data_IF_918155411318
#
_entry.id   IF_918155411318
#
_cell.length_a   1.000
_cell.length_b   1.000
_cell.length_c   1.000
_cell.angle_alpha   90.00
_cell.angle_beta   90.00
_cell.angle_gamma   90.00
#
_symmetry.space_group_name_H-M   'P 1'
#
loop_
_entity.id
_entity.type
_entity.pdbx_description
1 polymer ?
#
# COMPACT_ATOMS: atom_id res chain seq x y z
N UNK A 1 3.33 -3.71 -1.18
CA UNK A 1 4.35 -3.27 -0.99
C UNK A 1 4.12 -2.23 -0.57
N UNK A 2 5.13 -1.85 0.57
CA UNK A 2 5.65 -0.70 1.53
C UNK A 2 6.17 0.31 1.38
N UNK A 3 5.71 1.47 1.12
CA UNK A 3 6.16 2.65 0.36
C UNK A 3 6.22 3.79 1.41
N UNK A 4 7.53 4.16 2.21
CA UNK A 4 7.46 5.35 3.12
C UNK A 4 8.39 6.65 2.55
N UNK A 5 7.36 7.78 3.33
CA UNK A 5 7.65 8.83 3.19
C UNK A 5 7.24 10.04 2.05
N UNK A 6 6.16 10.73 1.99
CA UNK A 6 6.85 11.78 1.98
C UNK A 6 5.91 13.40 2.64
N UNK A 7 6.20 14.80 2.94
CA UNK A 7 5.78 15.23 3.66
C UNK A 7 5.00 16.50 2.93
N UNK A 8 3.45 16.39 3.24
CA UNK A 8 2.63 17.46 2.25
C UNK A 8 3.26 19.44 2.44
N UNK A 9 3.19 19.49 1.45
CA UNK A 9 3.53 20.91 0.62
C UNK A 9 1.74 21.36 0.64
N UNK A 10 1.29 22.47 1.44
CA UNK A 10 0.20 23.35 2.23
C UNK A 10 -0.06 22.81 0.65
N UNK A 11 -1.33 22.98 0.36
CA UNK A 11 -2.47 23.20 -0.85
C UNK A 11 -3.87 22.92 0.07
N UNK A 12 -4.65 24.09 -0.52
CA UNK A 12 -6.24 23.96 -0.41
C UNK A 12 -6.67 23.87 -1.77
N UNK A 13 -7.43 22.63 -1.66
CA UNK A 13 -9.00 23.17 -2.57
C UNK A 13 -10.02 23.62 -1.85
N UNK A 14 -11.53 24.68 -2.07
CA UNK A 14 -12.18 24.62 -2.22
C UNK A 14 -12.76 23.41 -2.66
N UNK A 15 -13.95 22.97 -2.11
CA UNK A 15 -15.75 22.20 -2.10
C UNK A 15 -15.02 20.94 -2.99
N UNK A 16 -14.63 19.49 -2.08
CA UNK A 16 -15.23 18.49 -3.06
C UNK A 16 -16.19 17.76 -1.61
N UNK A 17 -17.15 17.20 -2.26
CA UNK A 17 -18.62 16.37 -1.26
C UNK A 17 -18.19 15.25 -0.77
N UNK A 18 -18.37 15.01 0.21
CA UNK A 18 -18.93 12.91 1.50
C UNK A 18 -17.26 12.61 1.37
N UNK A 19 -16.45 13.34 2.25
CA UNK A 19 -15.80 12.17 3.38
C UNK A 19 -15.47 13.01 4.50
N UNK A 20 -16.69 13.20 5.56
CA UNK A 20 -15.48 13.78 7.17
C UNK A 20 -17.70 13.73 7.80
N UNK A 21 -17.63 12.43 8.19
CA UNK A 21 -18.24 11.92 8.89
C UNK A 21 -18.55 12.55 10.40
N UNK A 22 -16.82 13.01 10.66
CA UNK A 22 -16.59 13.29 11.78
C UNK A 22 -17.02 15.08 12.18
N UNK A 23 -16.99 15.82 10.72
CA UNK A 23 -17.19 17.20 11.54
C UNK A 23 -18.50 17.91 10.92
N UNK A 24 -19.27 17.07 10.34
CA UNK A 24 -20.60 16.95 9.74
C UNK A 24 -21.73 17.08 11.20
N UNK A 25 -20.85 15.51 11.85
CA UNK A 25 -22.09 15.18 12.88
C UNK A 25 -21.52 16.37 13.95
N UNK A 26 -20.62 16.55 13.79
CA UNK A 26 -20.15 17.76 15.00
C UNK A 26 -20.49 18.92 14.91
N UNK A 27 -20.99 19.71 13.43
CA UNK A 27 -22.15 20.63 13.46
C UNK A 27 -23.02 20.40 13.93
N UNK A 28 -23.84 19.83 13.53
CA UNK A 28 -25.13 18.38 13.80
C UNK A 28 -25.10 19.14 15.31
N UNK A 29 -24.51 18.08 16.18
CA UNK A 29 -24.46 18.07 17.37
C UNK A 29 -24.70 19.70 18.53
N UNK A 30 -23.64 20.26 17.43
CA UNK A 30 -23.63 21.96 18.16
C UNK A 30 -24.76 22.43 18.27
N UNK A 31 -25.66 21.91 16.66
CA UNK A 31 -26.88 22.64 16.50
C UNK A 31 -27.78 22.28 17.51
N UNK A 32 -28.16 21.38 17.75
CA UNK A 32 -29.23 20.43 18.52
C UNK A 32 -29.17 21.03 19.96
N UNK A 33 -27.55 21.36 20.37
CA UNK A 33 -27.24 21.46 21.66
C UNK A 33 -27.75 23.21 22.18
N UNK A 34 -27.57 23.97 20.81
CA UNK A 34 -27.83 25.49 21.07
C UNK A 34 -29.14 25.53 20.72
N UNK A 35 -29.95 24.65 20.33
CA UNK A 35 -31.68 24.50 20.43
C UNK A 35 -32.19 23.88 21.44
N UNK A 36 -31.23 23.49 22.17
CA UNK A 36 -31.69 22.58 23.41
C UNK A 36 -32.75 21.14 23.58
N UNK A 37 -32.01 20.72 22.45
CA UNK A 37 -32.85 19.60 21.77
C UNK A 37 -31.78 18.56 21.49
N UNK A 38 -30.70 18.68 22.72
CA UNK A 38 -29.97 17.56 22.71
C UNK A 38 -28.55 17.72 24.03
N UNK A 39 -28.10 17.06 24.14
CA UNK A 39 -27.00 16.92 25.16
C UNK A 39 -25.30 17.83 24.70
N UNK A 40 -24.80 18.18 25.64
CA UNK A 40 -23.37 18.59 25.12
C UNK A 40 -22.94 18.02 24.38
N UNK A 41 -21.97 18.74 23.82
CA UNK A 41 -21.06 17.62 22.65
C UNK A 41 -20.26 16.68 23.61
N UNK A 42 -19.74 15.85 23.91
CA UNK A 42 -19.12 15.15 24.11
C UNK A 42 -17.62 15.21 23.32
N UNK A 43 -16.08 14.99 24.30
CA UNK A 43 -14.81 15.30 23.15
C UNK A 43 -14.63 13.95 22.54
N UNK A 44 -15.15 13.73 21.35
CA UNK A 44 -14.54 12.74 20.78
C UNK A 44 -13.37 11.96 21.14
N UNK A 45 -13.20 10.64 21.74
CA UNK A 45 -11.85 10.20 21.58
C UNK A 45 -10.79 10.71 20.63
N UNK A 46 -9.70 10.91 20.81
CA UNK A 46 -8.23 10.80 19.54
C UNK A 46 -8.95 9.90 18.64
N UNK A 47 -8.91 10.02 17.58
CA UNK A 47 -9.14 8.86 16.85
C UNK A 47 -8.02 8.35 16.42
N UNK A 48 -8.13 6.36 15.98
CA UNK A 48 -6.85 5.72 15.70
C UNK A 48 -6.07 6.65 14.41
N UNK A 49 -4.51 6.50 15.32
CA UNK A 49 -3.30 6.83 15.09
C UNK A 49 -2.77 6.54 13.42
N UNK A 50 -3.42 5.35 12.97
CA UNK A 50 -3.25 4.92 11.80
C UNK A 50 -4.40 4.97 10.76
N UNK A 51 -4.41 6.09 9.66
CA UNK A 51 -5.44 6.18 8.61
C UNK A 51 -4.94 5.52 7.17
N UNK A 52 -5.97 4.98 6.63
CA UNK A 52 -5.70 4.34 5.86
C UNK A 52 -7.17 4.61 4.63
N UNK A 53 -7.05 4.78 2.84
CA UNK A 53 -7.83 4.88 2.33
C UNK A 53 -7.99 3.72 1.35
N UNK A 54 -8.70 2.94 0.50
CA UNK A 54 -8.22 2.08 -0.53
C UNK A 54 -9.05 3.18 -2.05
N UNK A 55 -8.10 3.16 -2.99
CA UNK A 55 -8.78 3.84 -4.26
C UNK A 55 -8.58 2.52 -5.13
N UNK A 56 -10.11 1.95 -5.45
CA UNK A 56 -10.01 0.49 -6.17
C UNK A 56 -9.88 0.71 -8.00
N UNK A 57 -10.03 2.31 -8.20
CA UNK A 57 -10.32 2.76 -9.90
C UNK A 57 -9.53 4.14 -9.84
N UNK A 58 -9.55 4.30 -10.98
CA UNK A 58 -9.14 5.36 -11.57
C UNK A 58 -7.94 5.96 -11.32
N UNK A 59 -6.69 5.26 -10.84
CA UNK A 59 -5.64 6.08 -10.36
C UNK A 59 -4.89 5.70 -11.66
N UNK A 60 -3.84 6.75 -12.29
CA UNK A 60 -2.79 6.53 -12.95
C UNK A 60 -1.20 6.66 -12.34
N UNK A 61 -0.18 6.05 -13.23
CA UNK A 61 0.94 5.86 -12.72
C UNK A 61 1.80 6.64 -13.89
N UNK A 62 2.54 7.60 -13.81
CA UNK A 62 3.24 8.26 -14.63
C UNK A 62 5.22 7.71 -13.89
N UNK A 63 4.89 7.03 -14.83
CA UNK A 63 6.68 6.23 -14.33
C UNK A 63 7.62 7.12 -15.05
N UNK A 64 7.42 7.57 -16.15
CA UNK A 64 8.53 8.64 -16.51
C UNK A 64 8.87 9.87 -15.13
N UNK A 65 8.12 10.51 -15.02
CA UNK A 65 8.35 11.58 -13.43
C UNK A 65 7.75 10.41 -12.34
N UNK A 66 8.04 10.08 -11.97
CA UNK A 66 7.64 9.19 -10.78
C UNK A 66 6.33 9.71 -10.00
N UNK A 67 5.44 9.73 -10.87
CA UNK A 67 4.08 10.42 -10.18
C UNK A 67 2.89 9.29 -10.36
N UNK A 68 2.04 9.84 -8.91
CA UNK A 68 0.68 9.09 -9.37
C UNK A 68 -0.80 9.61 -9.20
N UNK A 69 -1.95 9.53 -9.78
CA UNK A 69 -2.72 9.99 -9.92
C UNK A 69 -3.62 9.95 -9.24
N UNK A 70 -4.21 10.16 -8.20
CA UNK A 70 -5.43 9.74 -7.29
C UNK A 70 -6.43 10.53 -7.32
N UNK A 71 -8.35 10.43 -7.61
CA UNK A 71 -9.17 10.94 -8.24
C UNK A 71 -9.30 11.80 -6.88
N UNK A 72 -9.13 12.08 -5.95
CA UNK A 72 -8.99 12.54 -5.00
C UNK A 72 -8.36 14.13 -4.35
N UNK A 73 -7.55 13.47 -4.62
CA UNK A 73 -5.89 13.88 -4.39
C UNK A 73 -5.21 15.10 -5.41
N UNK A 74 -5.42 14.09 -7.00
CA UNK A 74 -4.19 14.55 -8.13
C UNK A 74 -3.32 14.16 -8.21
N UNK A 75 -2.53 14.45 -8.68
CA UNK A 75 -1.06 14.36 -9.03
C UNK A 75 -0.27 14.41 -7.83
N UNK A 76 1.04 13.27 -7.94
CA UNK A 76 1.55 13.47 -6.22
C UNK A 76 2.80 12.24 -6.69
N UNK A 77 3.90 13.16 -6.27
CA UNK A 77 5.45 12.54 -6.19
C UNK A 77 5.01 11.48 -5.25
N UNK A 78 5.97 10.27 -5.90
CA UNK A 78 6.01 8.83 -5.41
C UNK A 78 7.53 8.76 -5.82
N UNK A 79 7.79 7.64 -4.38
CA UNK A 79 9.09 7.19 -4.75
C UNK A 79 9.39 5.77 -4.76
N UNK A 80 9.34 4.91 -6.15
CA UNK A 80 9.39 3.58 -6.29
C UNK A 80 10.54 2.97 -5.73
N UNK A 81 10.21 2.09 -4.53
CA UNK A 81 11.22 1.50 -4.50
C UNK A 81 11.73 -0.04 -4.95
N UNK A 82 10.69 -0.40 -6.04
CA UNK A 82 10.80 -1.58 -6.51
C UNK A 82 9.74 -1.82 -7.79
N UNK A 83 10.19 -1.98 -8.94
CA UNK A 83 9.80 -2.02 -10.13
C UNK A 83 8.32 -3.13 -9.63
N UNK A 84 7.22 -1.91 -10.49
CA UNK A 84 5.73 -3.01 -10.51
C UNK A 84 6.14 -3.88 -10.96
N UNK A 85 6.45 -4.37 -11.96
CA UNK A 85 6.06 -5.50 -12.87
C UNK A 85 7.31 -6.12 -13.42
N UNK A 86 7.69 -7.18 -13.80
CA UNK A 86 9.03 -7.57 -14.31
C UNK A 86 9.11 -6.86 -15.99
N UNK A 87 10.44 -6.22 -16.07
CA UNK A 87 10.32 -6.27 -17.78
C UNK A 87 9.86 -6.77 -18.60
N UNK A 88 9.90 -7.77 -19.12
CA UNK A 88 9.31 -8.49 -19.83
C UNK A 88 7.91 -8.75 -20.20
N UNK A 89 7.29 -8.53 -18.75
CA UNK A 89 5.89 -9.02 -18.05
C UNK A 89 5.28 -7.45 -18.78
N UNK A 90 6.07 -6.05 -18.49
CA UNK A 90 5.47 -4.68 -18.80
C UNK A 90 5.48 -4.06 -19.89
N UNK A 91 6.36 -4.53 -21.06
CA UNK A 91 6.54 -4.48 -22.14
C UNK A 91 5.00 -5.27 -22.98
N UNK A 92 5.05 -6.37 -22.59
CA UNK A 92 3.97 -7.60 -23.27
C UNK A 92 2.60 -7.59 -22.94
N UNK A 93 2.34 -7.07 -21.83
CA UNK A 93 1.00 -7.24 -21.13
C UNK A 93 0.37 -6.13 -20.96
N UNK A 94 1.37 -5.07 -20.08
CA UNK A 94 0.85 -3.38 -20.06
C UNK A 94 0.51 -2.63 -21.30
N UNK A 95 -0.84 -2.32 -20.84
CA UNK A 95 -1.35 -1.21 -21.78
C UNK A 95 -0.81 0.33 -21.24
N UNK A 96 0.29 0.80 -21.97
CA UNK A 96 0.53 2.00 -21.51
C UNK A 96 0.01 3.51 -22.42
N UNK A 97 0.01 4.20 -21.88
CA UNK A 97 -0.30 5.78 -23.14
C UNK A 97 0.70 6.70 -23.06
N UNK A 98 1.29 6.72 -24.17
CA UNK A 98 2.58 7.60 -24.21
C UNK A 98 1.82 9.14 -24.41
N UNK A 99 1.99 10.04 -23.89
CA UNK A 99 1.83 11.43 -23.62
C UNK A 99 2.88 12.21 -23.47
N UNK A 100 2.98 13.20 -24.55
CA UNK A 100 4.40 14.04 -24.20
C UNK A 100 5.75 13.37 -24.01
N UNK A 101 5.78 12.49 -24.50
CA UNK A 101 7.10 11.43 -24.20
C UNK A 101 6.97 10.66 -22.59
N UNK A 102 5.66 10.49 -22.43
CA UNK A 102 5.40 10.74 -20.60
C UNK A 102 4.80 9.13 -20.36
N UNK A 103 5.28 8.30 -20.11
CA UNK A 103 4.82 6.98 -20.10
C UNK A 103 3.73 6.91 -18.96
N UNK A 104 2.48 6.84 -19.18
CA UNK A 104 1.27 7.01 -18.25
C UNK A 104 0.64 5.22 -18.15
N UNK A 105 0.56 4.50 -17.20
CA UNK A 105 -0.12 3.53 -17.03
C UNK A 105 -1.38 3.71 -16.07
N UNK A 106 -2.80 3.39 -16.59
CA UNK A 106 -3.91 4.18 -16.01
C UNK A 106 -4.75 2.18 -15.69
N UNK A 107 -4.69 2.44 -14.48
CA UNK A 107 -5.65 1.04 -14.05
C UNK A 107 -6.43 0.77 -14.99
N UNK A 108 -7.35 1.61 -15.21
CA UNK A 108 -9.17 1.19 -16.07
C UNK A 108 -8.52 -0.16 -17.29
N UNK A 109 -7.12 0.48 -17.91
CA UNK A 109 -7.36 0.12 -19.58
C UNK A 109 -6.18 -1.65 -18.72
N UNK A 110 -5.70 -1.40 -17.36
CA UNK A 110 -5.26 -2.79 -17.17
C UNK A 110 -5.76 -3.51 -16.00
N UNK A 111 -7.12 -4.05 -15.73
CA UNK A 111 -7.72 -4.01 -14.55
C UNK A 111 -7.40 -5.04 -14.19
N UNK A 112 -7.05 -6.08 -14.85
CA UNK A 112 -6.59 -7.76 -14.95
C UNK A 112 -5.58 -7.54 -13.70
N UNK A 113 -4.38 -6.72 -14.33
CA UNK A 113 -3.30 -6.32 -13.50
C UNK A 113 -2.76 -5.73 -12.85
N UNK A 114 -3.50 -3.90 -12.62
CA UNK A 114 -3.78 -3.55 -11.49
C UNK A 114 -4.97 -3.68 -10.71
N UNK A 115 -5.07 -3.77 -9.84
CA UNK A 115 -5.78 -3.67 -8.71
C UNK A 115 -6.22 -3.01 -8.13
N UNK A 116 -6.00 -2.53 -6.86
CA UNK A 116 -6.32 -1.49 -5.71
C UNK A 116 -5.49 -1.01 -5.41
N UNK A 117 -5.29 0.39 -5.04
CA UNK A 117 -4.17 1.42 -4.12
C UNK A 117 -4.96 1.86 -3.65
N UNK A 118 -4.14 1.33 -1.92
CA UNK A 118 -4.28 1.64 -0.68
C UNK A 118 -3.37 3.02 -0.33
N UNK A 119 -3.86 3.95 0.09
CA UNK A 119 -2.89 5.25 0.73
C UNK A 119 -3.00 5.10 2.43
N UNK A 120 -1.62 5.09 2.78
CA UNK A 120 -1.93 5.02 4.36
C UNK A 120 -0.95 6.13 5.10
N UNK A 121 -0.94 6.26 5.95
CA UNK A 121 -0.77 7.54 6.99
C UNK A 121 -0.59 6.82 8.00
N UNK A 122 0.71 6.67 8.48
CA UNK A 122 1.46 6.06 9.24
C UNK A 122 1.48 7.40 10.81
N UNK A 123 1.88 6.69 12.10
CA UNK A 123 1.62 7.68 13.72
C UNK A 123 2.65 8.77 13.43
N UNK A 124 3.73 8.65 12.33
CA UNK A 124 4.81 9.24 12.62
C UNK A 124 4.64 10.95 11.39
N UNK A 125 3.41 10.66 10.91
CA UNK A 125 2.78 11.44 9.47
C UNK A 125 3.44 11.01 8.13
N UNK A 126 3.78 9.68 8.15
CA UNK A 126 3.91 8.79 6.71
C UNK A 126 3.12 8.71 5.71
N UNK A 127 3.13 8.88 4.47
CA UNK A 127 2.13 8.53 3.90
C UNK A 127 3.03 7.39 3.11
N UNK A 128 2.12 6.22 2.75
CA UNK A 128 2.64 4.97 2.18
C UNK A 128 1.67 4.41 1.07
N UNK A 129 1.63 4.22 -0.08
CA UNK A 129 1.35 3.95 -1.10
C UNK A 129 1.59 2.31 -1.46
N UNK A 130 0.24 1.62 -1.22
CA UNK A 130 0.10 -0.11 -1.50
C UNK A 130 -0.43 -0.66 -2.68
N UNK A 131 0.15 -0.85 -4.22
CA UNK A 131 -0.39 -0.98 -4.99
C UNK A 131 -0.36 -2.58 -5.01
N UNK A 132 -2.04 -3.05 -5.37
CA UNK A 132 -1.80 -4.60 -5.24
C UNK A 132 -1.87 -4.74 -7.04
N UNK A 133 -0.93 -5.92 -7.16
CA UNK A 133 -0.41 -6.21 -8.59
C UNK A 133 -0.85 -7.31 -8.75
N UNK A 134 -1.27 -8.39 -9.71
CA UNK A 134 -1.57 -9.77 -9.99
C UNK A 134 -0.84 -10.08 -11.41
N UNK A 135 0.03 -10.74 -11.31
CA UNK A 135 0.89 -12.00 -12.18
C UNK A 135 -0.15 -12.71 -13.52
N UNK A 136 0.63 -13.00 -14.05
CA UNK A 136 -0.18 -14.00 -14.80
C UNK A 136 0.63 -15.67 -14.42
N UNK A 137 1.51 -15.89 -13.50
CA UNK A 137 2.31 -16.59 -13.15
C UNK A 137 1.07 -17.76 -12.70
N UNK A 138 1.07 -19.02 -13.19
CA UNK A 138 0.09 -19.61 -12.40
C UNK A 138 1.10 -20.49 -11.18
N UNK A 139 0.57 -20.69 -10.36
CA UNK A 139 1.27 -21.15 -9.02
C UNK A 139 2.05 -22.61 -9.43
N UNK A 140 3.12 -22.56 -8.81
CA UNK A 140 3.87 -23.96 -9.26
C UNK A 140 2.74 -25.33 -8.93
N UNK A 141 3.40 -25.89 -10.03
CA UNK A 141 2.22 -27.05 -10.31
C UNK A 141 2.73 -27.99 -8.47
N UNK A 142 2.04 -28.66 -7.98
CA UNK A 142 1.98 -29.43 -6.98
C UNK A 142 3.36 -30.56 -7.75
N UNK A 143 4.53 -30.43 -6.78
CA UNK A 143 5.33 -31.80 -7.19
C UNK A 143 4.97 -32.56 -6.54
N UNK A 144 5.34 -33.58 -6.75
CA UNK A 144 5.09 -35.06 -6.39
C UNK A 144 6.25 -35.40 -5.21
N UNK A 145 6.17 -35.77 -4.18
CA UNK A 145 6.94 -36.00 -2.90
C UNK A 145 7.01 -37.29 -2.91
N UNK A 146 8.26 -38.23 -2.81
CA UNK A 146 8.52 -39.51 -2.34
C UNK A 146 9.00 -39.58 -0.77
N UNK A 147 8.98 -40.42 -0.22
CA UNK A 147 9.46 -40.72 1.62
C UNK A 147 11.04 -40.22 1.23
N UNK A 148 11.78 -40.96 0.31
CA UNK A 148 13.09 -40.17 0.03
C UNK A 148 13.58 -39.00 -0.01
N UNK A 149 12.46 -38.13 -0.49
CA UNK A 149 12.46 -36.63 -1.16
C UNK A 149 11.86 -35.90 0.32
N UNK A 150 11.18 -36.63 0.69
CA UNK A 150 10.72 -35.14 1.94
C UNK A 150 11.41 -35.50 2.85
N UNK A 151 12.04 -34.15 3.26
CA UNK A 151 12.68 -33.09 4.22
C UNK A 151 11.86 -32.41 5.22
N UNK A 152 11.77 -32.93 6.30
CA UNK A 152 11.23 -32.20 7.49
C UNK A 152 12.57 -31.11 7.70
N UNK A 153 11.62 -29.37 7.69
CA UNK A 153 12.45 -28.31 8.23
C UNK A 153 11.84 -27.61 9.19
N UNK A 154 12.57 -27.49 10.57
CA UNK A 154 12.05 -27.09 11.70
C UNK A 154 13.13 -25.77 11.99
N UNK A 155 12.09 -24.65 12.16
CA UNK A 155 12.95 -23.48 12.32
C UNK A 155 12.69 -22.76 13.69
N UNK A 156 14.07 -22.08 13.90
CA UNK A 156 14.20 -22.01 15.51
C UNK A 156 15.22 -21.00 15.61
N UNK A 157 15.14 -20.14 16.90
CA UNK A 157 16.17 -18.97 17.11
C UNK A 157 17.25 -19.10 17.30
N UNK A 158 17.36 -20.55 17.87
CA UNK A 158 18.46 -20.71 18.18
C UNK A 158 19.75 -20.73 16.97
N UNK A 159 18.94 -22.11 15.89
CA UNK A 159 19.50 -22.25 15.01
C UNK A 159 18.37 -21.77 13.65
N UNK A 160 18.73 -20.96 12.55
CA UNK A 160 17.81 -20.88 11.38
C UNK A 160 17.05 -21.91 10.85
N UNK A 161 17.72 -22.93 10.76
CA UNK A 161 16.83 -24.08 10.09
C UNK A 161 17.29 -25.46 10.72
N UNK A 162 16.70 -25.91 10.78
CA UNK A 162 17.10 -28.09 11.19
C UNK A 162 16.73 -28.85 10.48
N UNK A 163 17.25 -29.54 9.53
CA UNK A 163 16.86 -30.24 8.52
C UNK A 163 17.06 -31.83 9.28
N UNK A 164 15.65 -32.50 8.73
CA UNK A 164 15.53 -33.77 9.15
C UNK A 164 17.19 -34.67 8.56
N UNK A 165 17.26 -34.00 7.97
CA UNK A 165 18.84 -34.79 7.31
C UNK A 165 20.18 -34.37 8.67
N UNK A 166 20.07 -34.09 9.64
CA UNK A 166 20.84 -33.51 10.43
C UNK A 166 21.74 -32.50 10.56
N UNK A 167 21.34 -31.68 9.40
CA UNK A 167 22.18 -30.26 8.59
C UNK A 167 21.63 -29.26 9.28
N UNK A 168 22.34 -28.16 9.97
CA UNK A 168 21.65 -27.34 10.92
C UNK A 168 22.41 -26.32 10.24
N UNK A 169 21.39 -25.33 9.38
CA UNK A 169 21.53 -23.90 8.94
C UNK A 169 22.08 -23.09 10.26
N UNK A 170 23.24 -22.50 10.50
CA UNK A 170 22.85 -21.73 11.48
C UNK A 170 22.43 -20.41 11.11
N UNK A 171 21.82 -19.82 12.43
CA UNK A 171 21.18 -18.25 12.16
C UNK A 171 22.40 -17.12 11.97
N UNK A 172 22.40 -16.71 10.88
CA UNK A 172 23.75 -15.90 10.80
C UNK A 172 22.73 -14.67 11.57
N UNK A 173 23.39 -13.86 12.89
CA UNK A 173 22.96 -13.26 13.76
C UNK A 173 23.77 -12.12 13.65
N UNK A 174 23.64 -11.19 12.24
CA UNK A 174 23.68 -9.96 12.16
C UNK A 174 22.91 -8.86 12.38
N UNK A 175 22.25 -8.89 13.49
CA UNK A 175 21.72 -7.69 13.95
C UNK A 175 22.86 -6.77 14.56
N UNK A 176 23.91 -7.42 14.45
CA UNK A 176 25.59 -6.30 14.95
C UNK A 176 25.91 -5.83 14.07
N UNK A 177 26.04 -5.93 12.89
CA UNK A 177 26.84 -5.53 11.85
C UNK A 177 26.01 -4.16 11.14
N UNK A 178 24.89 -3.66 11.38
CA UNK A 178 24.68 -2.52 11.38
C UNK A 178 24.04 -1.12 12.26
N UNK A 179 24.62 -1.63 13.53
CA UNK A 179 24.79 -0.62 14.47
C UNK A 179 25.99 0.09 13.88
N UNK A 180 25.64 1.00 13.66
CA UNK A 180 26.83 2.13 13.19
C UNK A 180 26.09 3.36 13.47
#
# INVERSE_FOLDING_TARGET
MLIDKFSPRNFCPETLPLYQNGFYEKRRQNACYFKGLGDYPAEKLKKKQHFSFQVPQHYKINLTTSEIFLPIIGWIKINIHRPLFEPEFFETNIKTTTINNELIVEKDLNSEFLRTATVSRTSAGRYHISILTGDLNKYPVTQQYSESTLVGVDVGIKTFAAISTGEKIENPKFLKKSIK
#
